data_IF_840536041726
#
_entry.id   IF_840536041726
#
_cell.length_a   1.000
_cell.length_b   1.000
_cell.length_c   1.000
_cell.angle_alpha   90.00
_cell.angle_beta   90.00
_cell.angle_gamma   90.00
#
_symmetry.space_group_name_H-M   'P 1'
#
loop_
_entity.id
_entity.type
_entity.pdbx_description
1 polymer ?
#
# COMPACT_ATOMS: atom_id res chain seq x y z
N UNK A 1 52.45 -20.56 22.13
CA UNK A 1 51.80 -20.30 21.32
C UNK A 1 50.66 -20.68 21.71
N UNK A 2 50.04 -19.25 21.97
CA UNK A 2 48.35 -19.80 21.88
C UNK A 2 47.71 -20.30 22.64
N UNK A 3 47.42 -20.38 23.87
CA UNK A 3 46.33 -20.31 24.70
C UNK A 3 45.80 -19.15 25.62
N UNK A 4 46.23 -18.63 26.08
CA UNK A 4 45.92 -17.02 25.90
C UNK A 4 44.94 -15.78 24.54
N UNK A 5 45.41 -16.31 23.49
CA UNK A 5 44.82 -15.41 21.99
C UNK A 5 43.78 -16.02 22.10
N UNK A 6 43.71 -17.75 22.34
CA UNK A 6 42.61 -18.69 21.84
C UNK A 6 41.29 -18.52 23.09
N UNK A 7 41.54 -17.55 24.27
CA UNK A 7 40.65 -17.66 25.06
C UNK A 7 39.81 -16.33 24.59
N UNK A 8 40.85 -15.27 23.92
CA UNK A 8 40.27 -13.58 23.61
C UNK A 8 39.04 -13.67 22.67
N UNK A 9 39.76 -14.79 21.86
CA UNK A 9 39.27 -14.97 20.45
C UNK A 9 37.96 -15.28 20.42
N UNK A 10 37.56 -16.39 21.56
CA UNK A 10 37.00 -17.24 21.59
C UNK A 10 35.24 -15.83 22.26
N UNK A 11 36.09 -15.55 23.48
CA UNK A 11 35.11 -14.16 24.08
C UNK A 11 34.61 -13.07 23.01
N UNK A 12 34.90 -12.92 21.52
CA UNK A 12 34.65 -11.81 20.60
C UNK A 12 33.61 -12.67 19.91
N UNK A 13 33.50 -13.78 20.02
CA UNK A 13 32.39 -14.60 18.86
C UNK A 13 30.96 -15.23 20.16
N UNK A 14 30.71 -14.19 21.18
CA UNK A 14 29.55 -14.18 22.14
C UNK A 14 28.47 -13.06 21.64
N UNK A 15 28.05 -13.56 20.51
CA UNK A 15 26.49 -13.23 20.94
C UNK A 15 26.25 -11.67 20.87
N UNK A 16 26.26 -11.11 19.68
CA UNK A 16 25.68 -10.20 19.07
C UNK A 16 24.37 -10.62 18.53
N UNK A 17 23.38 -11.47 19.00
CA UNK A 17 22.31 -11.36 18.77
C UNK A 17 21.46 -10.51 19.05
N UNK A 18 21.74 -9.63 17.89
CA UNK A 18 21.11 -8.55 17.13
C UNK A 18 19.33 -9.16 17.51
N UNK A 19 18.60 -9.28 18.47
CA UNK A 19 17.03 -9.52 18.37
C UNK A 19 16.23 -8.58 17.28
N UNK A 20 16.54 -8.88 16.01
CA UNK A 20 16.06 -8.06 14.86
C UNK A 20 14.66 -9.05 14.93
N UNK A 21 14.02 -7.99 15.72
CA UNK A 21 12.32 -8.18 15.68
C UNK A 21 11.79 -8.41 14.51
N UNK A 22 11.15 -9.14 13.60
CA UNK A 22 10.51 -9.09 12.70
C UNK A 22 10.05 -7.90 12.37
N UNK A 23 10.45 -7.40 11.14
CA UNK A 23 9.75 -5.75 11.08
C UNK A 23 8.36 -5.79 11.23
N UNK A 24 7.62 -5.14 12.19
CA UNK A 24 6.11 -4.97 12.07
C UNK A 24 5.32 -4.54 10.92
N UNK A 25 4.56 -5.48 10.11
CA UNK A 25 3.67 -5.53 9.36
C UNK A 25 2.52 -3.81 9.35
N UNK A 26 2.76 -3.33 8.10
CA UNK A 26 2.14 -2.58 8.59
C UNK A 26 0.82 -2.97 7.69
N UNK A 27 -0.72 -1.91 8.03
CA UNK A 27 -2.09 -2.17 7.79
C UNK A 27 -2.34 -3.22 6.85
N UNK A 28 -1.87 -2.86 5.33
CA UNK A 28 -1.81 -3.33 4.43
C UNK A 28 -1.33 -5.07 4.35
N UNK A 29 0.06 -4.68 4.51
CA UNK A 29 0.62 -6.54 4.79
C UNK A 29 0.33 -7.11 5.64
N UNK A 30 -0.11 -7.04 6.59
CA UNK A 30 -1.35 -7.80 7.46
C UNK A 30 -2.36 -7.77 6.94
N UNK A 31 -3.06 -7.18 6.18
CA UNK A 31 -4.66 -7.53 5.44
C UNK A 31 -4.22 -8.64 4.44
N UNK A 32 -2.88 -8.37 3.49
CA UNK A 32 -2.19 -9.01 2.29
C UNK A 32 -1.95 -10.72 2.85
N UNK A 33 -1.37 -11.05 4.06
CA UNK A 33 -1.39 -11.79 4.32
C UNK A 33 -2.42 -12.42 5.01
N UNK A 34 -3.46 -12.03 5.93
CA UNK A 34 -4.64 -12.52 6.24
C UNK A 34 -5.64 -13.38 4.97
N UNK A 35 -5.64 -12.65 4.16
CA UNK A 35 -6.27 -12.72 2.75
C UNK A 35 -5.75 -13.92 2.42
N UNK A 36 -4.36 -14.11 1.94
CA UNK A 36 -3.68 -14.87 1.29
C UNK A 36 -3.50 -16.45 2.17
N UNK A 37 -3.69 -16.52 3.59
CA UNK A 37 -4.31 -17.93 4.14
C UNK A 37 -5.57 -18.14 3.94
N UNK A 38 -6.20 -17.51 3.66
CA UNK A 38 -7.60 -18.16 3.62
C UNK A 38 -7.54 -18.83 1.67
N UNK A 39 -7.97 -19.80 2.02
CA UNK A 39 -8.18 -21.09 0.72
C UNK A 39 -9.32 -20.24 -0.43
N UNK A 40 -8.61 -20.04 -1.35
CA UNK A 40 -8.80 -19.01 -2.33
C UNK A 40 -10.81 -19.72 -2.84
N UNK A 41 -11.58 -18.89 -1.87
CA UNK A 41 -13.46 -18.84 -2.45
C UNK A 41 -13.44 -17.89 -3.62
N UNK A 42 -14.44 -18.35 -4.12
CA UNK A 42 -14.90 -17.01 -5.30
C UNK A 42 -15.33 -15.67 -4.59
N UNK A 43 -14.91 -14.95 -5.33
CA UNK A 43 -15.05 -13.50 -4.37
C UNK A 43 -13.97 -12.99 -3.53
N UNK A 44 -13.45 -13.61 -2.98
CA UNK A 44 -11.95 -13.52 -1.84
C UNK A 44 -10.80 -12.62 -2.65
N UNK A 45 -11.08 -11.46 -2.37
CA UNK A 45 -10.32 -10.16 -2.57
C UNK A 45 -8.48 -10.02 -1.59
N UNK A 46 -7.36 -10.33 -2.05
CA UNK A 46 -6.41 -9.94 -1.41
C UNK A 46 -5.76 -8.22 -2.22
N UNK A 47 -5.47 -7.47 -1.20
CA UNK A 47 -5.23 -6.39 -1.40
C UNK A 47 -3.80 -6.47 -1.74
N UNK A 48 -2.99 -5.29 -2.71
CA UNK A 48 -1.75 -5.00 -3.14
C UNK A 48 -1.29 -3.91 -2.48
N UNK A 49 -0.14 -3.98 -1.83
CA UNK A 49 0.23 -3.06 -1.33
C UNK A 49 1.78 -2.95 -2.16
N UNK A 50 2.13 -1.54 -1.74
CA UNK A 50 3.31 -0.64 -2.47
C UNK A 50 4.78 -1.33 -1.56
N UNK A 51 5.88 -0.80 -2.03
CA UNK A 51 6.92 -0.58 -1.48
C UNK A 51 6.99 -0.25 0.02
N UNK A 52 5.69 0.02 0.24
CA UNK A 52 6.23 1.14 1.42
C UNK A 52 5.45 0.15 2.96
N UNK A 53 4.33 -0.44 1.66
CA UNK A 53 3.93 -1.16 2.49
C UNK A 53 2.05 -0.97 2.55
N UNK A 54 1.94 0.39 2.44
CA UNK A 54 0.65 1.42 2.15
C UNK A 54 -0.35 0.30 1.04
N UNK A 55 -1.31 0.55 1.59
CA UNK A 55 -2.18 0.35 0.03
C UNK A 55 -1.79 1.01 -1.36
N UNK A 56 -1.86 0.16 -2.32
CA UNK A 56 -1.73 0.99 -3.50
C UNK A 56 -3.32 1.50 -3.62
N UNK A 57 -3.19 2.84 -4.64
CA UNK A 57 -4.36 3.95 -5.30
C UNK A 57 -5.08 2.93 -5.75
N UNK A 58 -4.52 2.29 -6.66
CA UNK A 58 -5.15 1.22 -7.58
C UNK A 58 -5.54 -0.43 -7.09
N UNK A 59 -6.51 -0.73 -6.87
CA UNK A 59 -6.52 -2.19 -7.03
C UNK A 59 -7.46 -2.69 -7.74
N UNK A 60 -7.20 -4.09 -8.29
CA UNK A 60 -7.70 -4.57 -9.37
C UNK A 60 -8.29 -5.95 -9.44
N UNK A 61 -9.22 -6.34 -9.02
CA UNK A 61 -10.15 -7.83 -9.03
C UNK A 61 -10.59 -8.14 -10.26
N UNK A 62 -10.59 -9.60 -10.26
CA UNK A 62 -11.20 -10.61 -11.18
C UNK A 62 -10.09 -10.24 -12.56
N UNK A 63 -9.80 -11.49 -13.09
CA UNK A 63 -9.33 -11.66 -14.52
C UNK A 63 -9.71 -13.28 -15.14
N UNK A 64 -10.69 -14.25 -14.49
CA UNK A 64 -10.47 -15.39 -14.85
C UNK A 64 -11.41 -15.70 -15.95
N UNK A 65 -11.76 -14.95 -17.19
CA UNK A 65 -12.31 -16.02 -18.51
C UNK A 65 -12.65 -15.08 -19.49
N UNK A 66 -12.31 -13.74 -19.61
CA UNK A 66 -11.78 -13.14 -21.22
C UNK A 66 -12.11 -11.81 -21.23
N UNK A 67 -11.75 -11.06 -20.12
CA UNK A 67 -11.85 -9.23 -19.72
C UNK A 67 -10.77 -8.60 -19.02
N UNK A 68 -10.73 -7.34 -18.95
CA UNK A 68 -9.71 -6.28 -18.68
C UNK A 68 -10.65 -6.72 -16.81
N UNK A 69 -9.54 -6.73 -15.84
CA UNK A 69 -9.54 -6.41 -14.42
C UNK A 69 -11.03 -5.36 -14.42
N UNK A 70 -11.57 -5.86 -13.06
CA UNK A 70 -12.08 -4.29 -12.59
C UNK A 70 -11.33 -4.14 -11.90
N UNK A 71 -10.84 -2.53 -11.69
CA UNK A 71 -10.00 -1.59 -10.94
C UNK A 71 -10.95 -0.89 -10.16
N UNK A 72 -11.18 -0.35 -8.69
CA UNK A 72 -11.21 0.91 -8.01
C UNK A 72 -9.90 1.72 -7.61
N UNK A 73 -10.50 3.06 -7.47
CA UNK A 73 -9.41 3.57 -6.96
C UNK A 73 -9.77 3.70 -5.10
N UNK A 74 -8.61 3.40 -4.16
CA UNK A 74 -8.94 3.45 -2.49
C UNK A 74 -7.98 4.35 -2.24
N UNK A 75 -8.18 5.08 -0.91
CA UNK A 75 -7.42 5.80 0.27
C UNK A 75 -6.31 5.00 0.54
N UNK A 76 -5.18 5.74 1.01
CA UNK A 76 -4.34 5.12 2.50
C UNK A 76 -4.94 4.17 3.81
N UNK A 77 -6.03 4.56 3.91
CA UNK A 77 -7.30 3.77 4.81
C UNK A 77 -7.75 2.55 4.36
N UNK A 78 -8.11 2.53 3.17
CA UNK A 78 -8.53 1.75 2.07
C UNK A 78 -10.38 1.90 1.85
N UNK A 79 -10.25 3.11 2.02
CA UNK A 79 -11.80 3.56 1.78
C UNK A 79 -12.32 3.53 0.25
N UNK A 80 -13.05 3.71 -0.07
CA UNK A 80 -13.53 3.29 -1.88
C UNK A 80 -13.70 4.87 -2.63
N UNK A 81 -12.42 5.54 -2.85
CA UNK A 81 -12.46 6.65 -3.52
C UNK A 81 -13.36 6.91 -5.21
N UNK A 82 -13.12 5.48 -5.88
CA UNK A 82 -14.04 5.51 -7.00
C UNK A 82 -14.23 4.13 -7.15
N UNK A 83 -15.54 4.24 -7.68
CA UNK A 83 -15.99 2.53 -7.62
C UNK A 83 -15.48 1.99 -9.27
N UNK A 84 -15.58 0.51 -9.14
CA UNK A 84 -15.35 -0.48 -9.93
C UNK A 84 -14.95 0.02 -11.31
N UNK A 85 -14.51 -0.10 -11.84
CA UNK A 85 -14.31 -0.10 -13.87
C UNK A 85 -13.22 -0.72 -14.17
N UNK A 86 -13.16 -1.72 -15.48
CA UNK A 86 -12.64 -1.76 -16.31
C UNK A 86 -11.62 -0.72 -17.00
N UNK A 87 -12.45 0.45 -17.53
CA UNK A 87 -11.41 1.95 -17.73
C UNK A 87 -10.72 2.42 -16.59
N UNK A 88 -10.64 2.12 -15.24
CA UNK A 88 -9.08 2.69 -14.85
C UNK A 88 -7.89 2.57 -15.03
N UNK A 89 -7.14 3.64 -15.22
CA UNK A 89 -5.92 3.42 -15.34
C UNK A 89 -4.56 3.60 -14.69
N UNK A 90 -5.59 4.72 -13.84
CA UNK A 90 -4.60 5.17 -12.52
C UNK A 90 -5.45 5.86 -11.75
N UNK A 91 -4.98 5.79 -10.41
CA UNK A 91 -5.82 6.16 -9.43
C UNK A 91 -4.80 7.62 -7.80
N UNK A 92 -4.15 8.10 -8.57
CA UNK A 92 -3.21 9.00 -8.27
C UNK A 92 -3.76 10.06 -8.02
N UNK A 93 -4.29 10.55 -9.04
CA UNK A 93 -4.63 12.22 -9.14
C UNK A 93 -6.11 11.93 -8.22
N UNK A 94 -7.12 10.64 -8.26
CA UNK A 94 -8.20 10.66 -7.49
C UNK A 94 -7.90 10.73 -5.91
N UNK A 95 -6.63 9.88 -5.46
CA UNK A 95 -6.22 9.67 -4.30
C UNK A 95 -5.71 11.14 -3.07
N UNK A 96 -4.64 11.86 -4.71
CA UNK A 96 -4.49 12.87 -4.24
C UNK A 96 -5.65 14.23 -3.95
N UNK A 97 -6.37 14.16 -4.75
CA UNK A 97 -7.67 15.07 -4.62
C UNK A 97 -8.52 14.84 -3.69
N UNK A 98 -8.39 13.41 -2.90
CA UNK A 98 -9.47 13.49 -1.77
C UNK A 98 -8.43 13.65 -0.38
N UNK A 99 -7.10 13.49 -0.60
CA UNK A 99 -6.82 14.09 0.37
C UNK A 99 -6.12 15.39 0.70
N UNK A 100 -6.35 16.21 -0.30
CA UNK A 100 -6.04 17.79 -0.13
C UNK A 100 -7.47 18.53 0.36
N UNK A 101 -8.44 17.56 -0.59
CA UNK A 101 -10.07 18.09 -0.07
C UNK A 101 -10.74 17.68 1.86
N UNK A 102 -9.98 16.19 2.37
CA UNK A 102 -10.03 16.02 3.65
C UNK A 102 -9.15 17.45 4.29
N UNK A 103 -8.01 17.56 3.74
CA UNK A 103 -6.90 18.25 5.02
C UNK A 103 -7.42 19.73 5.02
N UNK A 104 -8.08 20.40 3.42
CA UNK A 104 -8.83 21.52 3.52
C UNK A 104 -9.90 21.91 4.79
N UNK A 105 -10.40 20.14 4.77
CA UNK A 105 -11.89 20.14 5.71
C UNK A 105 -11.49 19.98 7.45
N UNK A 106 -9.90 19.61 7.68
CA UNK A 106 -9.75 19.56 8.74
C UNK A 106 -9.22 20.96 9.05
N UNK A 107 -8.44 21.53 8.40
CA UNK A 107 -7.33 22.71 8.69
C UNK A 107 -8.57 23.96 9.13
N UNK A 108 -9.77 23.94 8.91
CA UNK A 108 -10.60 25.12 9.34
C UNK A 108 -10.32 26.36 8.21
N UNK A 109 -9.19 26.69 7.98
CA UNK A 109 -8.44 27.69 6.92
C UNK A 109 -7.25 27.61 6.57
N UNK A 110 -6.94 27.35 5.41
CA UNK A 110 -5.56 27.31 5.05
C UNK A 110 -5.63 27.28 3.17
N UNK A 111 -4.70 28.01 3.09
CA UNK A 111 -4.30 28.90 1.47
C UNK A 111 -4.75 27.77 0.24
N UNK A 112 -4.89 27.78 -0.85
CA UNK A 112 -5.38 26.57 -1.60
C UNK A 112 -4.05 26.11 -1.90
N UNK A 113 -3.81 24.91 -1.66
CA UNK A 113 -3.13 24.09 -2.30
C UNK A 113 -4.29 23.41 -3.98
N UNK A 114 -3.52 23.41 -4.56
CA UNK A 114 -3.88 23.12 -6.07
C UNK A 114 -4.95 21.94 -6.37
N UNK A 115 -6.46 21.66 -6.34
CA UNK A 115 -6.86 20.66 -6.52
C UNK A 115 -6.49 19.66 -7.27
N UNK A 116 -6.42 19.00 -7.98
CA UNK A 116 -5.92 18.24 -9.64
C UNK A 116 -7.48 17.84 -9.79
N UNK A 117 -7.38 18.38 -10.86
CA UNK A 117 -8.62 17.70 -11.99
C UNK A 117 -8.30 16.37 -12.58
N UNK A 118 -9.16 15.64 -12.24
CA UNK A 118 -9.00 13.75 -12.79
C UNK A 118 -10.06 13.54 -13.62
N UNK A 119 -9.39 12.90 -14.48
CA UNK A 119 -10.49 12.17 -15.76
C UNK A 119 -11.58 11.34 -14.74
N UNK A 120 -12.65 11.66 -15.10
CA UNK A 120 -13.59 10.61 -14.21
C UNK A 120 -14.18 9.67 -14.46
N UNK A 121 -13.47 8.77 -16.05
CA UNK A 121 -13.54 8.02 -16.27
C UNK A 121 -12.23 6.86 -15.49
N UNK A 122 -10.90 7.16 -16.46
CA UNK A 122 -9.93 7.06 -16.34
C UNK A 122 -8.94 6.88 -14.91
N UNK A 123 -9.39 7.88 -14.38
CA UNK A 123 -8.94 8.14 -13.15
C UNK A 123 -7.43 9.10 -13.22
N UNK A 124 -6.87 9.31 -14.35
CA UNK A 124 -5.73 10.11 -14.66
C UNK A 124 -6.02 11.54 -14.53
N UNK A 125 -4.56 12.04 -14.25
CA UNK A 125 -4.66 13.45 -14.31
C UNK A 125 -5.01 14.37 -15.64
N UNK A 126 -6.03 14.78 -15.65
CA UNK A 126 -6.75 16.30 -16.48
C UNK A 126 -4.94 17.16 -16.58
N UNK A 127 -4.17 17.26 -17.77
CA UNK A 127 -3.04 18.07 -17.75
C UNK A 127 -4.08 19.29 -18.66
N UNK A 128 -3.80 20.88 -18.17
CA UNK A 128 -4.66 21.95 -18.61
C UNK A 128 -3.77 22.40 -19.94
#
# INVERSE_FOLDING_TARGET
MNKLVIAFTVIALAAVAHATSPPRLTDCQRRREQELRVTALPGHIVPECDQNGEYKAKQCFGARTSGNPFCSCYSREYEVLKGPSTRITDCDCVRERHEILQQQRRAGNTAGRNVPNCHETTGEYIRG
#
